data_IF_809837827951
#
_entry.id   IF_809837827951
#
_cell.length_a   1.000
_cell.length_b   1.000
_cell.length_c   1.000
_cell.angle_alpha   90.00
_cell.angle_beta   90.00
_cell.angle_gamma   90.00
#
_symmetry.space_group_name_H-M   'P 1'
#
loop_
_entity.id
_entity.type
_entity.pdbx_description
1 polymer ?
#
# COMPACT_ATOMS: atom_id res chain seq x y z
N UNK A 1 -23.92 4.10 -1.15
CA UNK A 1 -23.03 4.03 0.32
C UNK A 1 -21.32 4.70 -0.63
N UNK A 2 -20.60 5.82 0.28
CA UNK A 2 -19.10 5.66 -0.39
C UNK A 2 -18.14 4.71 -0.33
N UNK A 3 -17.48 4.85 -1.69
CA UNK A 3 -16.29 3.78 -2.06
C UNK A 3 -15.43 4.37 -1.40
N UNK A 4 -14.24 3.46 -0.53
CA UNK A 4 -12.96 4.28 -0.45
C UNK A 4 -11.91 3.62 -1.07
N UNK A 5 -11.07 4.23 -1.53
CA UNK A 5 -9.62 3.30 -1.77
C UNK A 5 -8.59 3.63 -0.40
N UNK A 6 -8.25 2.52 -0.17
CA UNK A 6 -7.21 2.79 0.89
C UNK A 6 -5.72 2.51 0.18
N UNK A 7 -5.36 3.50 0.12
CA UNK A 7 -3.52 3.45 -0.95
C UNK A 7 -2.68 2.91 0.30
N UNK A 8 -1.62 1.87 0.41
CA UNK A 8 -0.73 1.88 1.02
C UNK A 8 0.45 2.20 0.47
N UNK A 9 1.22 3.13 0.83
CA UNK A 9 2.85 3.21 0.45
C UNK A 9 3.90 2.88 1.51
N UNK A 10 4.25 1.85 0.93
CA UNK A 10 5.44 1.32 1.84
C UNK A 10 6.48 1.91 2.49
N UNK A 11 6.86 1.72 3.43
CA UNK A 11 7.81 3.20 4.10
C UNK A 11 9.49 3.27 2.77
N UNK A 12 9.66 2.33 1.82
CA UNK A 12 10.66 2.33 1.70
C UNK A 12 11.54 0.73 1.37
N UNK A 13 13.05 0.27 1.29
CA UNK A 13 13.73 -0.64 0.53
C UNK A 13 12.87 -1.97 1.04
N UNK A 14 13.07 -2.52 0.13
CA UNK A 14 12.20 -4.34 0.59
C UNK A 14 13.24 -4.73 1.32
N UNK A 15 13.07 -5.25 2.25
CA UNK A 15 13.84 -6.12 3.17
C UNK A 15 14.90 -6.95 2.29
N UNK A 16 15.91 -7.04 2.45
CA UNK A 16 16.65 -7.80 1.67
C UNK A 16 16.95 -9.29 2.53
N UNK A 17 16.94 -9.03 3.72
CA UNK A 17 16.73 -10.48 4.64
C UNK A 17 15.57 -11.46 4.02
N UNK A 18 15.47 -12.91 4.21
CA UNK A 18 14.39 -13.68 3.90
C UNK A 18 13.15 -13.40 4.65
N UNK A 19 14.00 -13.60 6.36
CA UNK A 19 13.06 -13.76 7.26
C UNK A 19 12.16 -12.43 7.81
N UNK A 20 12.85 -11.33 7.41
CA UNK A 20 12.15 -10.16 7.15
C UNK A 20 11.40 -10.10 6.67
N UNK A 21 11.43 -10.50 5.56
CA UNK A 21 10.65 -9.97 4.29
C UNK A 21 9.46 -11.05 4.54
N UNK A 22 9.59 -12.13 5.38
CA UNK A 22 8.44 -12.82 5.74
C UNK A 22 7.56 -12.53 6.53
N UNK A 23 7.80 -11.86 7.17
CA UNK A 23 7.73 -11.42 9.01
C UNK A 23 6.46 -10.10 8.25
N UNK A 24 7.35 -9.29 7.73
CA UNK A 24 6.55 -8.37 6.88
C UNK A 24 4.83 -9.07 6.25
N UNK A 25 5.17 -9.86 5.41
CA UNK A 25 4.37 -10.22 4.21
C UNK A 25 2.78 -11.02 5.23
N UNK A 26 3.57 -11.53 6.28
CA UNK A 26 2.44 -12.88 7.47
C UNK A 26 1.82 -11.21 8.32
N UNK A 27 2.75 -9.97 8.28
CA UNK A 27 2.05 -8.93 9.26
C UNK A 27 0.95 -8.26 8.43
N UNK A 28 1.32 -7.86 7.38
CA UNK A 28 0.03 -7.55 6.02
C UNK A 28 -1.09 -8.36 6.20
N UNK A 29 -0.43 -9.62 5.50
CA UNK A 29 -1.62 -10.48 5.58
C UNK A 29 -2.57 -10.76 6.43
N UNK A 30 -2.04 -11.33 7.72
CA UNK A 30 -3.22 -10.75 8.86
C UNK A 30 -3.78 -9.46 9.30
N UNK A 31 -3.51 -8.78 8.85
CA UNK A 31 -4.08 -7.45 9.22
C UNK A 31 -5.13 -7.08 7.91
N UNK A 32 -4.76 -7.29 6.48
CA UNK A 32 -5.95 -7.48 5.59
C UNK A 32 -6.45 -8.12 6.17
N UNK A 33 -6.83 -9.40 6.43
CA UNK A 33 -7.43 -10.52 6.14
C UNK A 33 -8.99 -9.89 7.56
N UNK A 34 -8.21 -9.26 8.26
CA UNK A 34 -9.49 -8.82 9.42
C UNK A 34 -10.20 -7.81 8.67
N UNK A 35 -10.16 -7.40 7.31
CA UNK A 35 -11.33 -6.30 6.67
C UNK A 35 -12.58 -7.25 6.23
N UNK A 36 -11.89 -8.20 6.18
CA UNK A 36 -13.08 -9.10 5.85
C UNK A 36 -14.04 -8.46 4.17
N UNK A 37 -15.52 -9.10 4.49
CA UNK A 37 -16.39 -8.77 3.57
C UNK A 37 -16.47 -7.06 3.29
N UNK A 38 -15.96 -6.00 4.01
CA UNK A 38 -15.74 -4.69 3.59
C UNK A 38 -14.85 -4.62 2.74
N UNK A 39 -13.45 -5.34 1.86
CA UNK A 39 -12.74 -5.36 0.71
C UNK A 39 -13.80 -5.73 -0.17
N UNK A 40 -14.07 -4.45 -0.90
CA UNK A 40 -15.25 -4.61 -2.08
C UNK A 40 -14.17 -5.40 -3.15
N UNK A 41 -13.01 -4.73 -3.34
CA UNK A 41 -12.55 -4.85 -4.48
C UNK A 41 -10.83 -5.43 -4.06
N UNK A 42 -9.91 -6.37 -4.12
CA UNK A 42 -8.80 -6.97 -3.42
C UNK A 42 -7.78 -7.15 -4.08
N UNK A 43 -7.58 -6.09 -5.70
CA UNK A 43 -7.64 -5.67 -6.70
C UNK A 43 -5.69 -4.58 -6.25
N UNK A 44 -4.93 -4.51 -7.37
CA UNK A 44 -4.19 -3.62 -7.22
C UNK A 44 -4.75 -1.93 -8.45
N UNK A 45 -5.57 -1.29 -7.55
CA UNK A 45 -6.68 -0.78 -8.97
C UNK A 45 -5.77 0.99 -9.06
N UNK A 46 -4.63 0.87 -8.51
CA UNK A 46 -3.59 2.00 -9.12
C UNK A 46 -2.15 1.57 -9.11
N UNK A 47 -1.62 2.05 -10.22
CA UNK A 47 -0.26 2.07 -10.54
C UNK A 47 0.27 3.05 -9.80
N UNK A 48 1.85 3.19 -9.99
CA UNK A 48 3.11 4.13 -9.43
C UNK A 48 2.10 5.47 -9.69
N UNK A 49 1.98 5.79 -8.44
CA UNK A 49 1.44 7.44 -8.20
C UNK A 49 2.58 8.37 -8.07
N UNK A 50 2.49 9.81 -8.27
CA UNK A 50 3.50 10.82 -8.07
C UNK A 50 2.80 11.75 -6.73
N UNK A 51 3.35 12.47 -6.50
CA UNK A 51 3.23 13.55 -5.67
C UNK A 51 2.95 15.44 -6.28
N UNK A 52 2.37 15.72 -6.68
CA UNK A 52 2.45 17.26 -6.74
C UNK A 52 2.75 17.90 -5.51
N UNK A 53 3.61 18.63 -5.42
CA UNK A 53 3.79 19.48 -4.20
C UNK A 53 2.91 20.81 -4.78
N UNK A 54 3.01 22.07 -3.83
CA UNK A 54 2.12 23.34 -4.36
C UNK A 54 2.83 23.67 -4.77
N UNK A 55 4.17 23.85 -5.42
CA UNK A 55 5.37 24.07 -5.94
C UNK A 55 5.03 23.85 -7.11
N UNK A 56 4.34 22.76 -7.75
CA UNK A 56 4.33 22.21 -8.82
C UNK A 56 5.16 21.00 -9.29
N UNK A 57 6.76 21.14 -8.10
CA UNK A 57 7.17 19.59 -8.20
C UNK A 57 6.56 18.48 -8.18
N UNK A 58 7.44 17.48 -8.97
CA UNK A 58 6.85 16.57 -9.11
C UNK A 58 7.47 15.59 -8.40
N UNK A 59 7.41 14.40 -7.41
CA UNK A 59 8.07 13.11 -6.54
C UNK A 59 7.51 11.99 -6.66
N UNK A 60 8.32 10.90 -6.75
CA UNK A 60 7.89 9.49 -6.64
C UNK A 60 8.08 9.19 -5.22
N UNK A 61 7.34 9.60 -4.81
CA UNK A 61 6.73 9.20 -3.13
C UNK A 61 5.40 8.62 -2.93
N UNK A 62 4.81 9.05 -3.95
CA UNK A 62 3.39 9.28 -4.24
C UNK A 62 2.71 8.09 -4.01
#
# INVERSE_FOLDING_TARGET
MAKFLYVYHGSGKMPSDEAERKAAMDAWTGWYGKLGSAVVDGGNPVGMSKTVLPSGKVENNG
#
